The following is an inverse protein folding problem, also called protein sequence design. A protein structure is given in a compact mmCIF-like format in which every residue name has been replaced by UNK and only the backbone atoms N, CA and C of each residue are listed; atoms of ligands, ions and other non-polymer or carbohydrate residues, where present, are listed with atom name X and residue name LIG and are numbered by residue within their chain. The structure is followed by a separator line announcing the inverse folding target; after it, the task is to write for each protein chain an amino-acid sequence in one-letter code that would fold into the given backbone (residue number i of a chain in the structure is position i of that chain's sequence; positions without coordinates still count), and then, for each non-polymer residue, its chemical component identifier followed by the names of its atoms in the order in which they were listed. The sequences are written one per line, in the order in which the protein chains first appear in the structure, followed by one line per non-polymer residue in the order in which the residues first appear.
data_IF_644543623585
#
_entry.id   IF_644543623585
#
_cell.length_a   1.000
_cell.length_b   1.000
_cell.length_c   1.000
_cell.angle_alpha   90.00
_cell.angle_beta   90.00
_cell.angle_gamma   90.00
#
_symmetry.space_group_name_H-M   'P 1'
#
loop_
_entity.id
_entity.type
_entity.pdbx_description
1 polymer ?
#
# COMPACT_ATOMS: atom_id res chain seq x y z
N UNK A 1 10.82 -22.65 0.85
CA UNK A 1 9.41 -21.95 1.85
C UNK A 1 7.98 -22.59 2.06
N UNK A 2 7.79 -23.62 3.45
CA UNK A 2 6.76 -24.21 3.06
C UNK A 2 5.15 -23.18 3.75
N UNK A 3 4.51 -22.52 2.20
CA UNK A 3 3.32 -22.34 2.01
C UNK A 3 2.76 -22.72 3.30
N UNK A 4 2.03 -22.39 4.46
CA UNK A 4 1.17 -22.83 5.14
C UNK A 4 -0.33 -22.04 4.72
N UNK A 5 -1.21 -22.97 3.88
CA UNK A 5 -2.13 -22.68 2.97
C UNK A 5 -3.56 -23.98 4.35
N UNK A 6 -4.79 -23.04 4.14
CA UNK A 6 -5.95 -23.29 4.67
C UNK A 6 -6.65 -23.34 3.82
N UNK A 7 -7.73 -24.38 3.16
CA UNK A 7 -8.80 -24.66 2.29
C UNK A 7 -9.86 -24.77 3.06
N UNK A 8 -10.59 -24.01 3.16
CA UNK A 8 -11.76 -23.87 3.80
C UNK A 8 -13.05 -24.07 2.69
N UNK A 9 -13.68 -25.00 2.20
CA UNK A 9 -14.73 -25.55 1.02
C UNK A 9 -14.52 -24.33 -0.14
N UNK A 10 -15.09 -24.85 -1.58
CA UNK A 10 -15.02 -23.78 -2.26
C UNK A 10 -15.87 -22.62 -2.57
N UNK A 11 -15.07 -21.41 -2.98
CA UNK A 11 -15.34 -20.22 -2.80
C UNK A 11 -17.15 -20.26 -3.22
N UNK A 12 -17.62 -20.96 -3.09
CA UNK A 12 -19.40 -20.70 -4.06
C UNK A 12 -20.22 -20.51 -3.09
N UNK A 13 -20.26 -20.30 -2.02
CA UNK A 13 -21.34 -20.49 -1.10
C UNK A 13 -21.29 -18.89 -0.27
N UNK A 14 -22.30 -17.85 -0.39
CA UNK A 14 -21.87 -16.49 0.16
C UNK A 14 -22.26 -16.81 1.79
N UNK A 15 -21.63 -16.81 2.50
CA UNK A 15 -21.65 -16.14 4.28
C UNK A 15 -22.55 -15.26 4.69
N UNK A 16 -23.27 -15.20 5.66
CA UNK A 16 -23.92 -14.32 6.15
C UNK A 16 -23.13 -13.31 6.89
N UNK A 17 -22.38 -14.34 8.34
CA UNK A 17 -21.65 -13.92 9.17
C UNK A 17 -20.29 -14.79 8.76
N UNK A 18 -19.20 -13.14 9.46
CA UNK A 18 -17.82 -13.40 9.25
C UNK A 18 -17.58 -14.90 9.99
N UNK A 19 -16.41 -15.71 9.73
CA UNK A 19 -15.88 -16.32 10.74
C UNK A 19 -14.23 -15.72 10.58
N UNK A 20 -13.80 -16.93 11.84
CA UNK A 20 -12.18 -16.46 11.54
C UNK A 20 -11.46 -17.41 11.32
N UNK A 21 -10.28 -17.11 10.19
CA UNK A 21 -9.00 -18.07 9.99
C UNK A 21 -8.02 -17.49 10.91
N UNK A 22 -7.67 -18.58 11.62
CA UNK A 22 -6.03 -18.39 12.45
C UNK A 22 -5.42 -19.52 11.96
N UNK A 23 -3.98 -18.92 12.32
CA UNK A 23 -2.72 -19.77 11.98
C UNK A 23 -1.77 -19.08 12.95
N UNK A 24 -0.62 -20.24 13.72
CA UNK A 24 0.01 -20.22 14.55
C UNK A 24 0.88 -19.70 14.13
N UNK A 25 1.62 -18.41 14.62
CA UNK A 25 3.02 -17.68 14.81
C UNK A 25 4.34 -18.22 14.78
N UNK A 26 4.25 -19.36 15.62
CA UNK A 26 5.40 -19.72 16.55
C UNK A 26 6.80 -19.80 16.00
N UNK A 27 6.49 -19.93 14.61
CA UNK A 27 7.32 -20.50 13.64
C UNK A 27 7.99 -19.47 13.58
N UNK A 28 8.04 -18.01 13.13
CA UNK A 28 8.27 -16.61 12.85
C UNK A 28 9.02 -15.85 14.09
N UNK A 29 10.10 -15.31 13.66
CA UNK A 29 10.89 -14.63 14.87
C UNK A 29 9.67 -13.58 14.51
N UNK A 30 10.29 -12.22 15.36
CA UNK A 30 9.56 -11.11 15.83
C UNK A 30 10.00 -9.99 14.62
N UNK A 31 10.81 -10.10 14.17
CA UNK A 31 10.90 -9.27 12.56
C UNK A 31 10.43 -9.40 11.78
N UNK A 32 10.31 -11.03 11.37
CA UNK A 32 9.61 -11.88 10.63
C UNK A 32 8.02 -11.63 10.14
N UNK A 33 7.44 -11.68 11.96
CA UNK A 33 6.23 -11.70 12.10
C UNK A 33 5.97 -10.12 11.88
N UNK A 34 5.91 -9.20 11.87
CA UNK A 34 5.64 -8.05 11.40
C UNK A 34 5.08 -7.69 9.97
N UNK A 35 6.24 -8.32 8.62
CA UNK A 35 5.75 -8.38 8.09
C UNK A 35 4.94 -9.46 7.00
N UNK A 36 4.72 -10.42 7.80
CA UNK A 36 3.86 -11.67 7.72
C UNK A 36 2.01 -11.08 7.66
N UNK A 37 1.38 -11.75 6.78
CA UNK A 37 -0.15 -11.65 6.47
C UNK A 37 -0.96 -12.42 5.93
N UNK A 38 -2.05 -12.70 6.31
CA UNK A 38 -3.33 -13.73 5.65
C UNK A 38 -3.14 -13.06 4.05
N UNK A 39 -3.00 -13.74 3.14
CA UNK A 39 -3.39 -13.88 1.79
C UNK A 39 -5.00 -15.03 1.17
N UNK A 40 -5.94 -14.10 0.85
CA UNK A 40 -6.45 -15.02 0.30
C UNK A 40 -6.12 -15.62 -1.29
N UNK A 41 -5.89 -16.98 -1.57
CA UNK A 41 -5.22 -17.32 -2.46
C UNK A 41 -6.19 -18.26 -3.36
N UNK A 42 -7.56 -17.67 -3.55
CA UNK A 42 -8.37 -18.25 -4.57
C UNK A 42 -8.32 -17.86 -5.76
N UNK A 43 -7.69 -16.98 -6.16
CA UNK A 43 -6.68 -16.68 -7.10
C UNK A 43 -4.72 -16.86 -7.27
N UNK A 44 -4.56 -18.10 -7.41
CA UNK A 44 -3.26 -18.22 -6.70
C UNK A 44 -2.37 -17.49 -7.91
N UNK A 45 -2.41 -17.01 -8.81
CA UNK A 45 -1.65 -15.91 -9.77
C UNK A 45 -1.77 -14.64 -9.01
N UNK A 46 -2.95 -14.26 -8.37
CA UNK A 46 -3.15 -13.06 -7.56
C UNK A 46 -3.74 -12.91 -6.38
N UNK A 47 -2.74 -13.86 -5.18
CA UNK A 47 -3.05 -13.28 -3.87
C UNK A 47 -3.10 -11.98 -3.60
N UNK A 48 -3.96 -11.81 -2.79
CA UNK A 48 -4.31 -10.30 -2.15
C UNK A 48 -4.78 -10.68 -0.43
N UNK A 49 -4.02 -9.47 -0.15
CA UNK A 49 -4.03 -8.85 1.72
C UNK A 49 -5.50 -8.95 2.17
N UNK A 50 -5.41 -9.63 3.30
CA UNK A 50 -6.37 -9.59 4.44
C UNK A 50 -6.14 -8.63 5.68
N UNK A 51 -7.56 -8.07 5.94
CA UNK A 51 -7.01 -7.51 7.12
C UNK A 51 -6.33 -8.46 8.35
N UNK A 52 -5.62 -8.26 8.36
CA UNK A 52 -4.64 -9.11 9.06
C UNK A 52 -4.24 -8.78 10.85
N UNK A 53 -4.75 -9.40 11.63
CA UNK A 53 -4.14 -8.88 12.79
C UNK A 53 -3.31 -10.09 13.73
N UNK A 54 -2.52 -9.72 14.41
CA UNK A 54 -1.41 -10.54 15.30
C UNK A 54 -2.21 -10.02 16.65
N UNK A 55 -1.92 -11.76 17.99
CA UNK A 55 -1.87 -11.46 19.32
C UNK A 55 -2.10 -12.82 19.44
N UNK A 56 -1.27 -13.17 20.47
CA UNK A 56 -1.21 -14.08 21.76
C UNK A 56 -0.35 -15.44 20.47
N UNK A 57 0.55 -15.36 19.84
CA UNK A 57 0.96 -16.12 18.82
C UNK A 57 0.37 -16.80 18.09
N UNK A 58 -1.09 -15.87 17.32
CA UNK A 58 -1.80 -16.33 16.95
C UNK A 58 -1.62 -15.15 15.58
N UNK A 59 -1.64 -15.58 14.04
CA UNK A 59 -2.41 -14.95 13.38
C UNK A 59 -3.68 -15.01 12.38
N UNK A 60 -4.60 -13.69 12.49
CA UNK A 60 -5.85 -14.19 12.25
C UNK A 60 -6.75 -12.87 11.40
N UNK A 61 -7.79 -13.28 10.62
CA UNK A 61 -8.18 -12.38 9.71
C UNK A 61 -9.85 -12.97 9.89
N UNK A 62 -11.03 -12.01 10.07
CA UNK A 62 -12.29 -12.50 9.79
C UNK A 62 -12.62 -12.11 8.21
N UNK A 63 -13.37 -12.79 7.59
CA UNK A 63 -14.21 -13.18 6.19
C UNK A 63 -15.27 -13.51 6.42
N UNK A 64 -16.30 -13.40 5.19
CA UNK A 64 -17.23 -14.12 5.06
C UNK A 64 -17.02 -15.07 3.36
N UNK A 65 -15.83 -15.09 3.08
CA UNK A 65 -15.69 -15.95 1.46
C UNK A 65 -14.54 -16.73 2.03
N UNK A 66 -15.17 -18.14 1.68
CA UNK A 66 -14.46 -19.21 1.86
C UNK A 66 -13.59 -19.22 0.54
N UNK A 67 -12.51 -20.73 0.64
CA UNK A 67 -11.49 -20.52 -0.19
C UNK A 67 -10.48 -21.17 0.63
N UNK A 68 -9.23 -20.82 -0.46
CA UNK A 68 -8.10 -20.62 -0.15
C UNK A 68 -7.30 -19.67 0.94
N UNK A 69 -6.85 -19.87 2.04
CA UNK A 69 -5.99 -18.61 2.62
C UNK A 69 -4.63 -19.15 2.75
N UNK A 70 -3.66 -18.45 3.07
CA UNK A 70 -2.42 -18.67 3.63
C UNK A 70 -1.81 -17.50 4.02
N UNK A 71 -0.59 -17.79 4.83
CA UNK A 71 0.89 -16.86 5.32
C UNK A 71 1.77 -16.30 4.43
N UNK A 72 1.99 -14.90 3.76
CA UNK A 72 2.93 -14.38 2.98
C UNK A 72 3.39 -13.42 3.81
N UNK A 73 5.00 -13.10 3.62
CA UNK A 73 5.53 -12.49 4.27
C UNK A 73 5.91 -11.51 2.67
N UNK A 74 5.73 -9.79 3.21
CA UNK A 74 6.07 -8.94 2.68
C UNK A 74 7.47 -8.16 3.24
N UNK A 75 8.44 -8.25 2.37
CA UNK A 75 9.96 -7.31 2.34
C UNK A 75 10.17 -6.62 1.72
N UNK A 76 9.10 -6.41 0.79
CA UNK A 76 9.33 -5.21 -0.58
C UNK A 76 8.48 -3.75 -0.24
N UNK A 77 9.14 -2.63 -0.23
CA UNK A 77 9.03 -1.27 -0.01
C UNK A 77 7.99 -0.86 -0.87
N UNK A 78 6.65 -0.39 -0.80
CA UNK A 78 6.31 0.40 -1.85
C UNK A 78 6.87 0.87 -3.54
N UNK A 79 6.39 0.71 -4.33
CA UNK A 79 7.30 1.65 -5.07
C UNK A 79 6.34 2.89 -5.61
N UNK A 80 7.55 3.58 -5.47
CA UNK A 80 6.92 5.02 -6.08
C UNK A 80 7.82 5.70 -7.28
N UNK A 81 7.11 5.95 -8.56
CA UNK A 81 7.58 5.68 -10.07
C UNK A 81 6.96 6.59 -10.84
N UNK A 82 7.53 6.98 -12.33
CA UNK A 82 6.84 7.75 -12.96
C UNK A 82 6.12 8.62 -12.76
N UNK A 83 6.28 10.07 -12.29
CA UNK A 83 6.51 11.30 -11.85
C UNK A 83 6.83 11.78 -13.26
N UNK A 84 5.72 13.21 -13.59
CA UNK A 84 5.48 13.66 -14.76
C UNK A 84 6.49 15.40 -14.90
N UNK A 85 7.63 14.81 -13.40
CA UNK A 85 8.74 15.77 -13.59
C UNK A 85 9.64 15.57 -13.20
N UNK A 86 11.19 15.70 -13.25
CA UNK A 86 12.44 14.98 -12.92
C UNK A 86 12.56 16.30 -11.92
N UNK A 87 13.38 16.08 -10.69
CA UNK A 87 14.54 16.99 -9.85
C UNK A 87 14.79 18.33 -10.49
N UNK A 88 14.58 19.19 -9.84
CA UNK A 88 14.57 20.82 -10.67
C UNK A 88 14.26 20.82 -11.63
N UNK A 89 12.77 20.11 -12.21
CA UNK A 89 12.01 21.03 -13.32
C UNK A 89 11.53 22.41 -13.10
N UNK A 90 11.14 23.76 -14.03
CA UNK A 90 9.69 23.89 -13.95
C UNK A 90 9.11 23.49 -14.04
N UNK A 91 7.53 23.90 -12.99
CA UNK A 91 6.05 23.10 -13.37
C UNK A 91 5.18 24.14 -13.25
N UNK A 92 5.41 25.51 -13.79
CA UNK A 92 4.60 26.61 -14.02
C UNK A 92 3.61 26.94 -14.87
N UNK A 93 3.77 25.41 -16.11
CA UNK A 93 2.92 25.04 -17.27
C UNK A 93 2.05 23.81 -17.00
N UNK A 94 2.11 23.50 -15.66
CA UNK A 94 1.37 22.16 -15.22
C UNK A 94 0.92 22.09 -14.27
N UNK A 95 -1.19 21.73 -14.81
CA UNK A 95 -1.96 22.18 -13.90
C UNK A 95 -1.94 20.83 -12.56
N UNK A 96 -1.00 19.69 -12.91
CA UNK A 96 -1.47 18.69 -12.48
C UNK A 96 0.35 18.49 -12.47
N UNK A 97 0.98 17.76 -10.74
CA UNK A 97 1.45 17.24 -10.35
C UNK A 97 1.05 15.46 -10.14
N UNK A 98 1.46 14.81 -11.08
CA UNK A 98 1.44 13.45 -10.75
C UNK A 98 2.47 12.33 -10.36
N UNK A 99 2.25 11.18 -10.23
CA UNK A 99 3.03 10.00 -9.24
C UNK A 99 2.05 9.02 -9.61
N UNK A 100 3.34 7.33 -9.78
CA UNK A 100 2.65 6.17 -9.57
C UNK A 100 3.04 6.07 -8.19
N UNK A 101 2.45 4.74 -7.92
CA UNK A 101 2.24 4.48 -6.67
C UNK A 101 1.72 2.91 -6.81
N UNK A 102 2.60 2.24 -6.66
CA UNK A 102 2.42 0.46 -6.54
C UNK A 102 2.71 -0.80 -5.65
N UNK A 103 2.54 -1.53 -4.81
CA UNK A 103 2.76 -2.57 -4.31
C UNK A 103 1.90 -4.06 -5.22
N UNK A 104 2.72 -4.67 -4.91
CA UNK A 104 2.78 -6.49 -5.26
C UNK A 104 2.70 -7.47 -4.36
N UNK A 105 2.53 -6.98 -3.45
CA UNK A 105 2.58 -7.94 -2.09
C UNK A 105 1.57 -8.00 -1.33
N UNK A 106 2.07 -6.75 -0.13
CA UNK A 106 0.73 -6.49 0.36
C UNK A 106 -0.08 -5.26 0.37
N UNK A 107 0.25 -4.73 -0.71
CA UNK A 107 -0.73 -3.81 -1.52
C UNK A 107 -0.69 -2.12 -0.47
N UNK A 108 -0.92 -1.00 -1.33
CA UNK A 108 -0.80 0.01 -0.62
C UNK A 108 -1.92 0.24 1.03
N UNK A 109 -1.42 0.58 1.48
CA UNK A 109 -2.37 0.90 3.20
C UNK A 109 -2.30 2.49 3.13
N UNK A 110 -1.26 3.64 3.24
CA UNK A 110 -1.56 4.72 2.95
C UNK A 110 -0.86 5.50 2.20
N UNK A 111 -0.59 7.04 1.50
CA UNK A 111 0.21 7.79 1.52
C UNK A 111 -0.24 8.98 1.71
N UNK A 112 1.29 9.66 2.24
CA UNK A 112 1.05 11.30 2.63
C UNK A 112 2.34 11.95 1.36
N UNK A 113 1.53 13.30 1.44
CA UNK A 113 1.83 13.87 0.16
C UNK A 113 2.63 15.27 0.80
N UNK A 114 3.62 16.00 0.91
CA UNK A 114 4.12 17.41 1.35
C UNK A 114 4.43 18.28 0.01
N UNK A 115 4.09 19.93 0.24
CA UNK A 115 5.11 21.01 -0.54
C UNK A 115 5.57 21.62 0.39
N UNK A 116 7.13 21.99 0.76
CA UNK A 116 7.39 22.56 1.76
C UNK A 116 7.11 22.44 2.97
N UNK A 117 6.92 20.95 3.28
CA UNK A 117 6.58 20.68 5.04
C UNK A 117 5.14 20.86 4.94
N UNK A 118 4.08 21.44 3.90
CA UNK A 118 2.77 21.61 4.57
C UNK A 118 1.86 20.43 3.58
N UNK A 119 1.37 19.30 4.55
CA UNK A 119 0.53 18.48 4.10
C UNK A 119 -0.27 18.95 2.48
N UNK A 120 -0.37 18.03 1.51
CA UNK A 120 -1.28 18.70 0.27
C UNK A 120 -2.60 16.96 -0.10
N UNK A 121 -3.33 17.65 -0.34
CA UNK A 121 -4.43 16.27 -0.81
C UNK A 121 -3.71 15.97 -2.16
N UNK A 122 -3.48 14.44 -2.15
CA UNK A 122 -3.37 14.30 -3.62
C UNK A 122 -4.54 13.10 -3.42
N UNK A 123 -5.30 12.97 -5.07
CA UNK A 123 -6.24 12.19 -5.17
C UNK A 123 -5.61 10.67 -5.84
N UNK A 124 -6.03 9.58 -5.65
CA UNK A 124 -5.44 8.56 -5.84
C UNK A 124 -6.36 7.70 -7.30
N UNK A 125 -5.95 7.28 -8.06
CA UNK A 125 -6.64 6.66 -9.11
C UNK A 125 -6.00 5.31 -8.91
N UNK A 126 -6.88 4.16 -8.61
CA UNK A 126 -6.22 3.31 -7.82
C UNK A 126 -5.58 2.18 -9.21
N UNK A 127 -6.58 2.15 -10.49
CA UNK A 127 -6.86 1.37 -11.76
C UNK A 127 -5.70 1.86 -12.42
N UNK A 128 -5.10 3.20 -12.24
CA UNK A 128 -4.06 4.02 -13.22
C UNK A 128 -2.94 3.75 -11.53
N UNK A 129 -2.97 3.14 -10.37
CA UNK A 129 -1.85 3.05 -9.49
C UNK A 129 -1.50 4.83 -9.62
N UNK A 130 -2.39 5.89 -9.64
CA UNK A 130 -2.29 7.44 -9.68
C UNK A 130 -2.16 8.41 -9.44
N UNK A 131 -1.56 9.14 -8.11
CA UNK A 131 -1.48 9.86 -7.27
C UNK A 131 -1.64 11.48 -8.55
N UNK A 132 -2.28 12.30 -7.74
CA UNK A 132 -2.75 13.72 -8.67
C UNK A 132 -2.91 14.49 -7.77
N UNK A 133 -2.49 15.75 -7.81
CA UNK A 133 -2.00 16.91 -7.19
C UNK A 133 -2.61 18.16 -7.89
N UNK A 134 -3.49 18.68 -7.42
CA UNK A 134 -4.21 19.83 -8.45
C UNK A 134 -3.18 21.63 -7.98
N UNK A 135 -2.41 21.74 -9.21
CA UNK A 135 -1.36 23.27 -8.84
C UNK A 135 -2.86 24.69 -8.22
N UNK A 136 -4.25 24.24 -8.09
CA UNK A 136 -5.04 25.38 -8.64
C UNK A 136 -5.71 25.28 -6.79
N UNK A 137 -5.43 23.79 -6.12
CA UNK A 137 -5.94 23.62 -4.80
C UNK A 137 -5.13 25.00 -3.14
N UNK A 138 -4.21 25.15 -3.92
CA UNK A 138 -3.16 26.28 -3.11
C UNK A 138 -2.46 27.02 -3.80
N UNK A 139 -1.98 28.33 -3.55
CA UNK A 139 -1.16 29.25 -4.34
C UNK A 139 0.60 29.25 -3.39
N UNK A 140 1.33 28.36 -4.03
CA UNK A 140 2.32 28.23 -3.22
C UNK A 140 3.06 29.69 -3.06
N UNK A 141 3.96 29.42 -2.25
CA UNK A 141 4.72 30.98 -2.28
C UNK A 141 6.21 31.44 -2.24
N UNK A 142 6.87 31.72 -3.28
CA UNK A 142 8.15 31.75 -3.66
C UNK A 142 8.51 31.27 -5.32
N UNK A 143 9.73 30.50 -5.43
CA UNK A 143 9.74 29.89 -6.89
C UNK A 143 10.21 28.14 -6.90
N UNK A 144 11.18 28.33 -5.09
CA UNK A 144 12.01 27.31 -5.48
C UNK A 144 10.77 25.85 -4.73
N UNK A 145 11.01 24.87 -4.16
CA UNK A 145 9.45 23.92 -4.00
C UNK A 145 10.04 22.73 -3.25
N UNK A 146 10.05 21.92 -2.50
CA UNK A 146 10.23 20.35 -1.98
C UNK A 146 9.12 19.72 -1.91
N UNK A 147 8.91 19.01 -2.78
CA UNK A 147 7.79 18.09 -2.82
C UNK A 147 7.94 16.46 -1.88
N UNK A 148 7.28 16.18 -1.11
CA UNK A 148 7.74 14.74 -0.19
C UNK A 148 6.70 13.76 -0.45
N UNK A 149 6.91 12.65 -0.61
CA UNK A 149 5.77 11.72 -0.59
C UNK A 149 5.98 10.54 0.39
N UNK A 150 5.77 10.18 1.04
CA UNK A 150 5.94 8.76 1.71
C UNK A 150 4.57 7.68 1.32
N UNK A 151 5.06 6.46 1.35
CA UNK A 151 4.00 5.77 1.10
C UNK A 151 4.30 4.49 1.90
N UNK A 152 3.46 3.82 2.25
CA UNK A 152 3.42 2.47 3.31
C UNK A 152 2.26 1.32 2.82
N UNK A 153 2.34 0.24 3.18
CA UNK A 153 2.05 -0.97 2.74
C UNK A 153 1.32 -1.45 3.97
N UNK A 154 0.74 -2.37 3.69
CA UNK A 154 -0.07 -3.04 4.86
C UNK A 154 0.46 -3.85 5.72
N UNK A 155 2.00 -4.43 6.05
CA UNK A 155 2.57 -4.42 6.60
C UNK A 155 3.36 -3.72 7.36
N UNK A 156 3.47 -2.75 7.21
CA UNK A 156 4.63 -1.45 7.57
C UNK A 156 5.89 -0.77 6.65
N UNK A 157 6.36 -1.32 5.55
CA UNK A 157 6.87 -1.08 4.40
C UNK A 157 7.14 0.15 4.12
N UNK A 158 7.65 0.44 4.49
CA UNK A 158 7.39 2.39 3.45
C UNK A 158 8.74 2.58 2.60
N UNK A 159 8.27 4.05 1.84
CA UNK A 159 9.25 4.34 0.62
C UNK A 159 8.72 6.16 0.69
N UNK A 160 9.72 6.44 0.35
CA UNK A 160 10.08 7.92 0.55
C UNK A 160 10.65 8.58 -0.53
N UNK A 161 9.89 9.47 -1.23
CA UNK A 161 10.21 10.21 -2.47
C UNK A 161 10.30 11.48 -2.03
N UNK A 162 11.60 12.06 -2.84
CA UNK A 162 11.81 13.57 -2.52
C UNK A 162 12.15 14.70 -3.78
N UNK A 163 11.89 15.25 -4.33
CA UNK A 163 12.32 16.05 -5.52
C UNK A 163 11.95 17.77 -5.03
N UNK A 164 13.04 18.01 -5.59
CA UNK A 164 12.72 20.00 -5.81
C UNK A 164 11.97 20.56 -6.83
N UNK A 165 10.91 21.32 -7.45
CA UNK A 165 10.95 21.66 -8.38
C UNK A 165 10.34 23.23 -8.27
N UNK A 166 10.53 23.55 -9.45
CA UNK A 166 10.09 25.54 -9.63
C UNK A 166 8.78 25.30 -10.45
N UNK A 167 8.27 26.64 -9.70
CA UNK A 167 6.88 27.41 -9.97
C UNK A 167 7.08 29.04 -9.97
N UNK A 168 6.02 29.54 -10.13
CA UNK A 168 5.72 30.95 -10.46
C UNK A 168 4.21 31.04 -10.55
#
# INVERSE_FOLDING_TARGET
MNKRIATIHKPIIPLDKKFTITFDSIMYNKSELDHVYIANMNNNKYPYYMDTRKKNDKIFTKTKTLGKYGLLIDNQPPKIYNSNFKNNDWLSSLRYLTIKISDSQSGIKSYEAYIDNEWILMEYDVKKKKLSYDFRDKKLVGSKHIFKLVVSDNVGNTNTYNSTFYRK
#
